data_IF_625626294982
#
_entry.id   IF_625626294982
#
_cell.length_a   1.000
_cell.length_b   1.000
_cell.length_c   1.000
_cell.angle_alpha   90.00
_cell.angle_beta   90.00
_cell.angle_gamma   90.00
#
_symmetry.space_group_name_H-M   'P 1'
#
loop_
_entity.id
_entity.type
_entity.pdbx_description
1 polymer ?
#
# COMPACT_ATOMS: atom_id res chain seq x y z
N UNK A 1 29.38 10.74 18.36
CA UNK A 1 28.53 10.37 17.08
C UNK A 1 27.71 11.92 17.42
N UNK A 2 27.62 12.75 16.90
CA UNK A 2 26.11 13.72 16.92
C UNK A 2 24.78 12.78 16.09
N UNK A 3 24.06 12.24 16.25
CA UNK A 3 22.73 12.08 15.84
C UNK A 3 22.00 13.57 15.62
N UNK A 4 21.81 13.92 14.94
CA UNK A 4 20.96 15.28 14.07
C UNK A 4 19.75 14.19 13.60
N UNK A 5 18.65 14.30 14.73
CA UNK A 5 17.23 13.57 14.59
C UNK A 5 16.76 14.69 13.84
N UNK A 6 16.91 15.21 12.44
CA UNK A 6 15.66 15.64 11.21
C UNK A 6 14.40 14.58 11.31
N UNK A 7 13.45 15.46 12.23
CA UNK A 7 12.05 14.80 12.44
C UNK A 7 11.55 15.44 10.90
N UNK A 8 11.23 14.88 9.86
CA UNK A 8 11.01 14.96 8.69
C UNK A 8 9.32 14.87 8.78
N UNK A 9 8.42 15.34 8.75
CA UNK A 9 7.14 15.13 9.01
C UNK A 9 6.81 14.17 7.73
N UNK A 10 5.38 13.69 7.88
CA UNK A 10 5.60 12.85 6.57
C UNK A 10 4.43 12.94 5.71
N UNK A 11 4.78 13.52 4.68
CA UNK A 11 3.98 14.43 3.62
C UNK A 11 2.77 13.18 2.74
N UNK A 12 1.81 13.86 3.49
CA UNK A 12 0.56 13.59 2.79
C UNK A 12 0.80 13.68 1.44
N UNK A 13 1.35 13.12 0.31
CA UNK A 13 1.41 12.90 -1.26
C UNK A 13 -0.01 12.09 -1.45
N UNK A 14 -0.86 12.98 -1.64
CA UNK A 14 -1.70 13.52 -2.78
C UNK A 14 -2.04 11.48 -3.61
N UNK A 15 -3.36 10.67 -3.49
CA UNK A 15 -3.30 9.72 -4.26
C UNK A 15 -3.75 9.97 -5.24
N UNK A 16 -2.62 10.38 -6.10
CA UNK A 16 -2.88 10.44 -7.77
C UNK A 16 -3.35 8.93 -8.30
N UNK A 17 -4.60 8.45 -8.04
CA UNK A 17 -4.76 7.10 -9.03
C UNK A 17 -4.36 7.30 -10.29
N UNK A 18 -4.17 6.03 -11.23
CA UNK A 18 -3.94 5.72 -12.10
C UNK A 18 -4.45 5.69 -12.90
N UNK A 19 -4.66 7.19 -13.90
CA UNK A 19 -5.41 7.93 -14.76
C UNK A 19 -5.00 7.27 -16.41
N UNK A 20 -5.37 6.15 -16.36
CA UNK A 20 -4.76 5.46 -18.15
C UNK A 20 -6.38 4.98 -18.50
N UNK A 21 -6.17 5.78 -19.75
CA UNK A 21 -7.18 5.61 -20.43
C UNK A 21 -6.40 5.99 -22.08
N UNK A 22 -6.33 4.87 -22.54
CA UNK A 22 -6.66 4.05 -24.22
C UNK A 22 -6.15 2.69 -24.31
N UNK A 23 -6.66 1.85 -24.56
CA UNK A 23 -6.39 0.30 -25.26
C UNK A 23 -7.76 -0.24 -25.49
N UNK A 24 -8.33 0.08 -26.78
CA UNK A 24 -9.65 -1.01 -27.06
C UNK A 24 -9.47 -2.29 -26.87
N UNK A 25 -9.62 -2.86 -25.90
CA UNK A 25 -9.86 -4.36 -25.67
C UNK A 25 -10.87 -4.37 -25.27
N UNK A 26 -11.35 -5.44 -25.94
CA UNK A 26 -13.18 -6.28 -25.41
C UNK A 26 -13.44 -5.59 -24.02
N UNK A 27 -14.03 -4.65 -24.01
CA UNK A 27 -14.87 -4.11 -22.99
C UNK A 27 -15.14 -5.12 -21.45
N UNK A 28 -13.62 -4.70 -20.66
CA UNK A 28 -13.29 -5.64 -19.01
C UNK A 28 -14.48 -5.06 -18.49
N UNK A 29 -15.49 -6.07 -18.78
CA UNK A 29 -16.99 -5.71 -17.99
C UNK A 29 -15.98 -5.72 -16.49
N UNK A 30 -15.79 -4.20 -15.80
CA UNK A 30 -15.56 -4.13 -14.42
C UNK A 30 -16.35 -4.74 -13.94
N UNK A 31 -15.88 -5.79 -13.48
CA UNK A 31 -16.64 -6.70 -11.82
C UNK A 31 -16.81 -5.97 -10.46
N UNK A 32 -17.23 -4.84 -10.63
CA UNK A 32 -17.24 -4.29 -9.45
C UNK A 32 -17.83 -4.44 -8.06
N UNK A 33 -17.09 -5.13 -7.13
CA UNK A 33 -17.61 -5.42 -5.74
C UNK A 33 -19.07 -4.71 -5.43
N UNK A 34 -19.85 -5.31 -5.04
CA UNK A 34 -21.06 -4.68 -4.18
C UNK A 34 -20.04 -4.30 -2.83
N UNK A 35 -19.83 -3.35 -2.48
CA UNK A 35 -19.29 -3.22 -1.23
C UNK A 35 -20.20 -2.70 -0.31
N UNK A 36 -20.50 -2.99 1.30
CA UNK A 36 -21.53 -3.03 2.38
C UNK A 36 -20.43 -2.50 3.34
N UNK A 37 -20.46 -1.84 3.70
CA UNK A 37 -19.67 -0.88 5.19
C UNK A 37 -20.66 -1.75 6.55
N UNK A 38 -19.60 -2.51 7.01
CA UNK A 38 -20.01 -2.94 8.29
C UNK A 38 -19.69 -1.92 9.55
N UNK A 39 -20.71 -1.31 10.64
CA UNK A 39 -19.77 -0.49 11.63
C UNK A 39 -18.37 -0.97 12.27
N UNK A 40 -17.82 -0.60 12.10
CA UNK A 40 -16.31 -0.12 13.00
C UNK A 40 -15.21 -1.45 11.85
N UNK A 41 -15.81 -1.53 10.82
CA UNK A 41 -14.69 -2.02 9.11
C UNK A 41 -13.18 -2.01 9.47
N UNK A 42 -12.72 -0.19 9.33
CA UNK A 42 -11.74 0.15 9.79
C UNK A 42 -10.90 -0.11 11.20
N UNK A 43 -11.65 -0.44 11.62
CA UNK A 43 -10.88 -0.95 13.12
C UNK A 43 -10.45 -2.36 13.24
N UNK A 44 -11.77 -3.40 12.83
CA UNK A 44 -11.01 -4.86 12.52
C UNK A 44 -10.04 -5.05 11.26
N UNK A 45 -10.42 -4.17 10.45
CA UNK A 45 -9.17 -4.19 9.55
C UNK A 45 -7.95 -3.94 10.01
N UNK A 46 -8.12 -2.74 10.45
CA UNK A 46 -6.46 -2.16 11.53
C UNK A 46 -6.21 -3.14 12.47
N UNK A 47 -6.67 -3.74 12.91
CA UNK A 47 -6.43 -5.19 13.40
C UNK A 47 -5.48 -5.73 13.23
N UNK A 48 -6.17 -6.49 11.95
CA UNK A 48 -5.76 -7.40 11.18
C UNK A 48 -4.37 -7.16 10.65
N UNK A 49 -4.31 -6.11 10.32
CA UNK A 49 -2.85 -5.18 9.97
C UNK A 49 -2.27 -5.44 11.09
N UNK A 50 -2.02 -5.20 12.51
CA UNK A 50 -1.04 -4.80 13.14
C UNK A 50 -1.03 -5.86 13.00
N UNK A 51 -1.55 -7.53 13.25
CA UNK A 51 -1.16 -8.55 13.32
C UNK A 51 -0.12 -8.94 12.71
N UNK A 52 -0.73 -8.58 11.62
CA UNK A 52 0.17 -9.06 10.38
C UNK A 52 1.83 -8.54 10.29
N UNK A 53 1.79 -7.34 10.46
CA UNK A 53 3.11 -6.76 10.74
C UNK A 53 3.37 -6.04 11.88
N UNK A 54 3.40 -6.94 12.99
CA UNK A 54 4.06 -7.21 14.60
C UNK A 54 5.58 -7.21 14.05
N UNK A 55 5.96 -6.29 14.60
CA UNK A 55 7.26 -6.35 13.98
C UNK A 55 8.63 -6.81 14.46
N UNK A 56 8.40 -7.85 15.61
CA UNK A 56 9.17 -8.97 16.28
C UNK A 56 9.14 -10.30 15.21
N UNK A 57 7.85 -10.14 14.61
CA UNK A 57 7.63 -11.74 13.96
C UNK A 57 8.17 -10.98 12.19
N UNK A 58 8.05 -10.13 11.74
CA UNK A 58 8.56 -9.75 10.35
C UNK A 58 9.71 -10.27 9.95
N UNK A 59 10.44 -11.22 9.19
CA UNK A 59 11.52 -11.46 8.75
C UNK A 59 11.41 -10.89 7.53
N UNK A 60 12.13 -10.13 7.10
CA UNK A 60 12.51 -9.52 5.95
C UNK A 60 13.38 -10.26 4.78
N UNK A 61 12.74 -10.82 3.86
CA UNK A 61 13.05 -11.78 2.97
C UNK A 61 13.67 -11.08 1.95
N UNK A 62 15.31 -10.17 1.74
CA UNK A 62 15.33 -9.59 0.91
C UNK A 62 15.85 -10.37 -0.63
N UNK A 63 14.43 -10.60 -1.37
CA UNK A 63 14.56 -10.83 -3.13
C UNK A 63 15.86 -10.09 -3.55
N UNK A 64 16.74 -10.72 -4.41
CA UNK A 64 17.61 -10.05 -5.05
C UNK A 64 17.16 -8.67 -5.64
N UNK A 65 16.89 -7.68 -5.56
CA UNK A 65 16.75 -6.56 -6.08
C UNK A 65 17.79 -6.92 -7.89
N UNK A 66 16.68 -6.99 -8.76
CA UNK A 66 17.49 -6.97 -10.11
C UNK A 66 18.18 -5.87 -10.43
N UNK A 67 19.41 -5.29 -10.83
CA UNK A 67 19.93 -4.05 -11.18
C UNK A 67 18.83 -3.65 -12.57
N UNK A 68 18.25 -1.99 -12.56
CA UNK A 68 17.36 -1.51 -13.18
C UNK A 68 19.02 -1.14 -13.99
N UNK A 69 18.25 -1.29 -15.49
CA UNK A 69 19.01 -1.53 -16.84
C UNK A 69 19.62 0.04 -17.19
N UNK A 70 20.87 0.49 -17.09
CA UNK A 70 21.10 1.36 -17.84
C UNK A 70 20.99 1.77 -18.96
#
# INVERSE_FOLDING_TARGET
MNHDQSSEKPNDSETTGPNESKGASPKKIKKELSVMSLPHDNDVMAQEMADLFDEDRVTHKHGNAEPEKD
#
